data_IF_482967155008
#
_entry.id   IF_482967155008
#
_cell.length_a   1.000
_cell.length_b   1.000
_cell.length_c   1.000
_cell.angle_alpha   90.00
_cell.angle_beta   90.00
_cell.angle_gamma   90.00
#
_symmetry.space_group_name_H-M   'P 1'
#
loop_
_entity.id
_entity.type
_entity.pdbx_description
1 polymer ?
#
# COMPACT_ATOMS: atom_id res chain seq x y z
N UNK A 1 13.18 4.64 -14.93
CA UNK A 1 13.53 4.23 -13.97
C UNK A 1 13.73 2.61 -14.45
N UNK A 2 15.21 2.99 -14.33
CA UNK A 2 16.09 1.81 -14.83
C UNK A 2 17.09 0.79 -14.19
N UNK A 3 15.98 0.90 -12.68
CA UNK A 3 16.96 -0.29 -11.92
C UNK A 3 15.79 -1.46 -12.02
N UNK A 4 14.53 -0.93 -12.46
CA UNK A 4 13.72 -1.89 -12.14
C UNK A 4 12.93 -2.18 -13.23
N UNK A 5 12.90 -3.48 -14.16
CA UNK A 5 12.40 -3.74 -15.19
C UNK A 5 11.20 -4.67 -15.59
N UNK A 6 10.60 -4.51 -16.59
CA UNK A 6 9.43 -4.51 -16.73
C UNK A 6 8.36 -6.19 -16.15
N UNK A 7 10.03 -6.98 -16.43
CA UNK A 7 9.17 -8.76 -16.15
C UNK A 7 9.09 -8.81 -14.88
N UNK A 8 10.07 -8.39 -13.54
CA UNK A 8 10.34 -8.40 -12.24
C UNK A 8 9.38 -7.57 -11.30
N UNK A 9 8.71 -8.37 -10.24
CA UNK A 9 8.04 -7.40 -9.36
C UNK A 9 9.24 -6.60 -8.22
N UNK A 10 8.96 -5.12 -8.12
CA UNK A 10 10.05 -4.30 -8.00
C UNK A 10 10.74 -4.95 -6.14
N UNK A 11 9.66 -5.40 -5.05
CA UNK A 11 9.79 -5.79 -4.31
C UNK A 11 10.71 -7.21 -4.39
N UNK A 12 10.31 -8.08 -5.52
CA UNK A 12 11.30 -9.74 -5.27
C UNK A 12 12.82 -9.01 -6.06
N UNK A 13 12.72 -7.83 -7.11
CA UNK A 13 14.04 -8.00 -6.80
C UNK A 13 15.04 -6.85 -5.91
N UNK A 14 14.16 -6.09 -5.28
CA UNK A 14 15.41 -6.07 -3.84
C UNK A 14 15.30 -6.84 -2.69
N UNK A 15 14.48 -8.17 -2.69
CA UNK A 15 14.92 -8.82 -1.68
C UNK A 15 15.98 -9.68 -2.36
N UNK A 16 16.09 -10.29 -3.78
CA UNK A 16 17.51 -10.53 -4.29
C UNK A 16 18.44 -9.86 -3.85
N UNK A 17 18.27 -8.58 -3.86
CA UNK A 17 19.47 -7.78 -3.61
C UNK A 17 19.88 -7.44 -2.65
N UNK A 18 19.02 -7.80 -1.11
CA UNK A 18 19.18 -7.81 -0.17
C UNK A 18 20.20 -9.33 0.58
N UNK A 19 20.14 -10.46 -0.56
CA UNK A 19 20.85 -11.57 -0.13
C UNK A 19 22.48 -11.14 -0.78
N UNK A 20 22.29 -10.45 -1.48
CA UNK A 20 23.80 -9.78 -1.87
C UNK A 20 24.28 -9.21 -1.20
N UNK A 21 23.78 -7.98 -0.59
CA UNK A 21 24.45 -6.80 -0.11
C UNK A 21 24.23 -6.73 1.87
N UNK A 22 23.03 -7.42 1.92
CA UNK A 22 22.32 -7.72 3.63
C UNK A 22 21.42 -6.82 4.01
N UNK A 23 20.81 -6.90 4.75
CA UNK A 23 19.35 -6.60 4.96
C UNK A 23 18.83 -5.23 5.21
N UNK A 24 19.92 -3.94 5.43
CA UNK A 24 20.29 -2.55 5.03
C UNK A 24 20.69 -2.33 4.26
N UNK A 25 20.50 -1.46 3.03
CA UNK A 25 21.70 -1.65 2.05
C UNK A 25 20.38 -0.20 0.97
N UNK A 26 21.66 0.69 0.32
CA UNK A 26 21.21 1.74 -0.62
C UNK A 26 21.57 1.70 -2.19
N UNK A 27 20.63 2.49 -2.67
CA UNK A 27 20.28 2.51 -3.85
C UNK A 27 20.18 3.65 -4.21
N UNK A 28 20.51 4.42 -5.84
CA UNK A 28 20.10 5.22 -6.34
C UNK A 28 18.79 5.11 -6.95
N UNK A 29 17.44 5.67 -6.98
CA UNK A 29 16.28 5.06 -8.03
C UNK A 29 16.45 7.03 -8.42
N UNK A 30 16.84 7.12 -9.65
CA UNK A 30 17.47 8.21 -10.84
C UNK A 30 17.88 9.37 -9.93
N UNK A 31 17.82 10.45 -9.31
CA UNK A 31 18.20 11.43 -8.82
C UNK A 31 18.29 11.53 -7.50
N UNK A 32 17.07 10.21 -6.78
CA UNK A 32 17.08 10.35 -5.52
C UNK A 32 18.04 9.20 -4.75
N UNK A 33 17.91 8.92 -3.51
CA UNK A 33 19.24 8.10 -2.56
C UNK A 33 17.64 7.56 -1.84
N UNK A 34 17.64 6.44 -2.01
CA UNK A 34 16.93 5.24 -1.26
C UNK A 34 17.29 4.53 -0.23
N UNK A 35 17.35 4.49 0.84
CA UNK A 35 17.26 3.17 2.01
C UNK A 35 16.35 1.92 1.70
N UNK A 36 16.60 0.84 1.55
CA UNK A 36 16.00 -0.32 1.47
C UNK A 36 16.58 -1.37 3.02
N UNK A 37 14.92 -1.54 3.36
CA UNK A 37 15.41 -1.96 4.65
C UNK A 37 14.17 -3.61 4.34
N UNK A 38 15.22 -4.62 4.64
CA UNK A 38 14.79 -6.01 4.60
C UNK A 38 14.97 -6.85 5.49
N UNK A 39 14.74 -6.23 6.73
CA UNK A 39 14.64 -7.18 7.83
C UNK A 39 13.67 -6.20 8.96
N UNK A 40 12.96 -6.93 9.79
CA UNK A 40 11.84 -6.71 10.27
C UNK A 40 12.49 -5.93 11.59
N UNK A 41 13.35 -5.95 11.96
CA UNK A 41 13.94 -5.19 13.33
C UNK A 41 14.69 -3.74 13.22
N UNK A 42 15.20 -3.88 11.91
CA UNK A 42 15.25 -2.84 11.12
C UNK A 42 14.10 -1.43 10.98
N UNK A 43 12.86 -2.11 10.06
CA UNK A 43 11.90 -1.94 10.45
C UNK A 43 10.88 -1.30 11.18
N UNK A 44 11.24 -2.06 12.09
CA UNK A 44 10.90 -1.67 13.55
C UNK A 44 11.18 -0.38 14.49
N UNK A 45 12.66 -0.60 14.47
CA UNK A 45 13.18 1.16 14.91
C UNK A 45 12.90 1.95 14.12
N UNK A 46 13.19 2.33 12.39
CA UNK A 46 12.72 3.26 11.86
C UNK A 46 11.28 3.64 12.25
N UNK A 47 10.52 2.71 12.34
CA UNK A 47 8.42 2.98 12.70
C UNK A 47 8.10 3.11 13.82
N UNK A 48 9.40 2.47 14.82
CA UNK A 48 8.96 3.09 16.50
C UNK A 48 9.70 4.52 17.19
N UNK A 49 10.76 4.51 16.58
CA UNK A 49 12.06 4.86 17.24
C UNK A 49 12.02 6.41 16.68
N UNK A 50 11.80 6.60 15.37
CA UNK A 50 12.70 7.32 14.95
C UNK A 50 11.33 8.52 13.89
N UNK A 51 11.21 9.81 14.14
CA UNK A 51 10.03 10.50 14.12
C UNK A 51 10.00 10.65 12.18
N UNK A 52 11.24 10.79 12.13
CA UNK A 52 12.16 11.38 10.72
C UNK A 52 11.43 10.31 9.54
N UNK A 53 10.88 8.74 10.10
CA UNK A 53 10.31 8.81 8.41
C UNK A 53 8.68 8.22 8.41
N UNK A 54 8.13 9.19 9.65
CA UNK A 54 6.55 9.63 9.69
C UNK A 54 6.37 9.86 8.46
N UNK A 55 7.31 11.22 8.06
CA UNK A 55 7.04 11.84 6.76
C UNK A 55 7.84 10.83 5.16
N UNK A 56 6.33 11.59 4.08
CA UNK A 56 6.93 10.54 2.77
C UNK A 56 7.71 11.60 2.53
N UNK A 57 8.71 11.21 1.08
CA UNK A 57 9.05 12.17 0.33
C UNK A 57 7.99 12.52 -0.52
N UNK A 58 8.29 13.98 -0.84
CA UNK A 58 7.71 14.69 -2.11
C UNK A 58 7.92 14.16 -3.40
N UNK A 59 6.57 13.87 -3.77
CA UNK A 59 6.91 13.37 -5.24
C UNK A 59 5.61 13.99 -6.32
N UNK A 60 5.93 13.71 -7.01
CA UNK A 60 4.92 14.80 -8.14
C UNK A 60 3.81 14.10 -8.33
N UNK A 61 3.79 12.56 -7.82
CA UNK A 61 2.45 12.02 -8.05
C UNK A 61 1.80 12.48 -6.80
N UNK A 62 2.11 12.15 -5.27
CA UNK A 62 1.77 12.90 -4.09
C UNK A 62 1.64 14.53 -4.45
N UNK A 63 2.03 15.63 -5.38
CA UNK A 63 1.74 16.42 -5.37
C UNK A 63 0.31 17.01 -6.09
N UNK A 64 -0.04 15.72 -7.18
CA UNK A 64 -0.88 16.01 -8.11
C UNK A 64 -1.90 15.23 -7.30
N UNK A 65 -1.68 14.10 -7.00
CA UNK A 65 -2.85 13.20 -6.41
C UNK A 65 -3.21 13.33 -5.65
N UNK A 66 -2.56 13.62 -4.12
CA UNK A 66 -2.29 13.91 -2.92
C UNK A 66 -2.80 15.64 -2.83
N UNK A 67 -3.27 15.89 -3.91
CA UNK A 67 -4.13 17.49 -3.46
C UNK A 67 -3.21 18.58 -2.98
N UNK A 68 -1.73 18.61 -3.37
CA UNK A 68 -0.46 19.04 -2.88
C UNK A 68 -0.47 19.12 -1.45
N UNK A 69 -0.47 17.65 -1.13
CA UNK A 69 -0.61 16.91 0.07
C UNK A 69 -1.13 17.24 1.27
N UNK A 70 -2.19 18.00 0.54
CA UNK A 70 -3.54 18.17 1.64
C UNK A 70 -4.44 16.72 1.70
N UNK A 71 -4.50 15.21 0.88
CA UNK A 71 -4.81 14.22 1.24
C UNK A 71 -3.98 13.48 2.80
N UNK A 72 -4.12 13.24 3.65
CA UNK A 72 -3.88 13.07 4.99
C UNK A 72 -2.73 11.45 4.61
N UNK A 73 -2.89 10.66 3.54
CA UNK A 73 -1.62 9.84 3.65
C UNK A 73 -0.71 10.09 2.85
N UNK A 74 -0.79 11.49 2.32
CA UNK A 74 0.18 11.82 1.86
C UNK A 74 0.97 13.43 2.49
N UNK A 75 0.04 13.78 3.21
CA UNK A 75 0.05 15.13 3.93
C UNK A 75 1.75 14.61 4.58
N UNK A 76 2.75 15.65 5.03
CA UNK A 76 4.05 15.92 5.62
C UNK A 76 3.55 15.39 7.22
N UNK A 77 4.29 14.88 8.09
CA UNK A 77 3.92 14.74 9.55
C UNK A 77 4.14 15.79 10.54
N UNK A 78 2.84 16.23 10.88
CA UNK A 78 2.24 17.60 11.28
C UNK A 78 1.06 17.37 12.20
N UNK A 79 0.75 18.53 12.52
CA UNK A 79 -0.21 18.58 13.27
C UNK A 79 -1.81 17.95 12.68
N UNK A 80 -1.91 18.33 11.22
CA UNK A 80 -2.95 18.13 10.36
C UNK A 80 -2.99 16.71 10.03
N UNK A 81 -1.83 15.86 9.99
CA UNK A 81 -1.29 14.29 9.66
C UNK A 81 -2.33 13.95 10.96
N UNK A 82 -1.13 14.41 12.28
CA UNK A 82 -1.71 13.78 13.42
C UNK A 82 -3.18 13.59 13.60
N UNK A 83 -4.03 14.99 13.51
CA UNK A 83 -5.71 14.78 13.48
C UNK A 83 -6.16 14.28 12.71
N UNK A 84 -5.94 14.28 11.81
CA UNK A 84 -6.65 13.14 10.74
C UNK A 84 -6.37 11.63 10.87
N UNK A 85 -5.24 11.41 11.70
CA UNK A 85 -5.15 10.15 11.90
C UNK A 85 -5.82 9.29 12.98
N UNK A 86 -5.91 10.62 13.99
CA UNK A 86 -7.05 10.35 14.78
C UNK A 86 -7.98 10.10 14.77
N UNK A 87 -8.80 11.32 14.12
CA UNK A 87 -9.99 10.62 13.68
C UNK A 87 -10.47 9.66 12.49
N UNK A 88 -9.48 9.55 11.73
CA UNK A 88 -9.52 8.05 10.85
C UNK A 88 -9.72 6.89 12.18
N UNK A 89 -8.59 6.78 12.61
CA UNK A 89 -8.47 5.72 13.66
C UNK A 89 -9.69 5.13 14.33
N UNK A 90 -10.11 6.46 15.18
CA UNK A 90 -11.09 6.23 15.91
C UNK A 90 -13.08 6.66 15.53
N UNK A 91 -13.07 6.91 14.51
CA UNK A 91 -13.92 7.09 13.89
C UNK A 91 -14.51 5.85 13.10
N UNK A 92 -13.81 6.27 11.77
CA UNK A 92 -13.40 5.09 10.53
C UNK A 92 -13.09 3.77 10.56
N UNK A 93 -12.66 3.73 11.84
CA UNK A 93 -11.28 2.05 11.47
C UNK A 93 -11.45 1.75 12.66
N UNK A 94 -12.35 1.91 13.92
CA UNK A 94 -12.03 1.39 14.95
C UNK A 94 -12.70 0.03 15.21
N UNK A 95 -12.57 -0.76 16.38
CA UNK A 95 -13.03 -2.05 16.12
C UNK A 95 -15.03 -2.07 16.13
N UNK A 96 -15.08 -0.94 17.03
CA UNK A 96 -16.90 -1.10 16.65
C UNK A 96 -17.31 -0.84 15.52
N UNK A 97 -16.72 0.43 14.61
CA UNK A 97 -17.25 0.62 13.36
C UNK A 97 -16.88 -0.44 12.58
N UNK A 98 -15.51 -0.94 12.44
CA UNK A 98 -15.27 -2.10 11.58
C UNK A 98 -16.31 -3.32 12.05
N UNK A 99 -16.69 -3.84 13.31
CA UNK A 99 -17.82 -5.06 13.41
C UNK A 99 -19.01 -3.99 12.86
N UNK A 100 -19.70 -3.13 13.00
CA UNK A 100 -20.80 -2.39 13.30
C UNK A 100 -21.05 -2.72 11.22
N UNK A 101 -20.29 -2.52 10.15
CA UNK A 101 -19.92 -2.20 9.04
C UNK A 101 -19.69 -3.80 8.39
N UNK A 102 -19.31 -4.84 9.33
CA UNK A 102 -18.90 -6.47 8.68
C UNK A 102 -20.41 -7.15 7.80
N UNK A 103 -20.87 -6.95 8.25
CA UNK A 103 -22.49 -7.38 7.59
C UNK A 103 -22.72 -6.88 5.88
N UNK A 104 -21.82 -5.88 5.82
CA UNK A 104 -22.35 -5.08 4.49
C UNK A 104 -20.75 -5.23 3.89
N UNK A 105 -19.84 -5.62 4.42
CA UNK A 105 -18.35 -6.18 3.44
C UNK A 105 -18.71 -7.49 3.21
N UNK A 106 -19.45 -8.08 4.32
CA UNK A 106 -20.23 -9.90 3.68
C UNK A 106 -20.52 -9.89 2.49
N UNK A 107 -21.71 -9.12 2.67
CA UNK A 107 -22.85 -9.03 1.40
C UNK A 107 -22.07 -8.42 -0.24
N UNK A 108 -21.18 -7.59 0.27
CA UNK A 108 -20.50 -7.25 -0.99
C UNK A 108 -20.15 -8.02 -1.52
N UNK A 109 -18.89 -8.75 -1.05
CA UNK A 109 -18.25 -10.03 -1.15
C UNK A 109 -18.96 -10.86 -1.76
N UNK A 110 -19.88 -11.54 -1.18
CA UNK A 110 -20.76 -12.60 -1.70
C UNK A 110 -21.87 -12.45 -3.09
N UNK A 111 -22.25 -10.76 -2.98
CA UNK A 111 -22.63 -10.34 -4.29
C UNK A 111 -21.60 -10.99 -5.32
N UNK A 112 -20.17 -10.07 -4.98
CA UNK A 112 -18.97 -10.17 -6.54
C UNK A 112 -18.93 -11.79 -6.70
N UNK A 113 -18.81 -12.72 -5.54
CA UNK A 113 -18.77 -14.37 -5.62
C UNK A 113 -19.85 -14.50 -6.96
N UNK A 114 -21.03 -14.26 -6.28
CA UNK A 114 -22.43 -14.96 -7.07
C UNK A 114 -22.31 -14.15 -8.69
N UNK A 115 -21.98 -13.14 -8.38
CA UNK A 115 -21.72 -12.11 -10.26
C UNK A 115 -20.79 -13.26 -10.84
N UNK A 116 -19.64 -13.60 -10.14
CA UNK A 116 -18.05 -14.37 -11.00
C UNK A 116 -19.06 -15.45 -11.24
N UNK A 117 -19.36 -16.83 -10.50
CA UNK A 117 -20.64 -17.72 -10.87
C UNK A 117 -21.11 -17.48 -11.79
N UNK A 118 -21.82 -16.61 -11.82
CA UNK A 118 -23.17 -16.53 -12.85
C UNK A 118 -22.14 -16.28 -14.85
N UNK A 119 -21.43 -15.40 -14.68
CA UNK A 119 -20.56 -15.01 -15.65
C UNK A 119 -19.65 -16.50 -16.59
N UNK A 120 -19.17 -17.17 -15.31
CA UNK A 120 -18.61 -18.45 -15.70
C UNK A 120 -19.68 -19.24 -16.01
N UNK A 121 -20.94 -19.41 -15.57
CA UNK A 121 -21.76 -20.79 -16.23
C UNK A 121 -22.34 -20.01 -17.83
N UNK A 122 -22.49 -18.42 -17.60
CA UNK A 122 -22.88 -18.31 -19.34
C UNK A 122 -22.06 -18.35 -20.03
N UNK A 123 -20.63 -18.05 -19.84
CA UNK A 123 -19.51 -18.64 -21.07
C UNK A 123 -19.17 -19.94 -21.38
N UNK A 124 -19.51 -20.84 -19.61
CA UNK A 124 -19.57 -22.54 -19.92
C UNK A 124 -20.46 -22.88 -20.90
N UNK A 125 -21.82 -22.35 -21.04
CA UNK A 125 -23.25 -22.33 -21.76
C UNK A 125 -23.05 -22.26 -23.21
N UNK A 126 -22.16 -20.95 -23.48
CA UNK A 126 -21.87 -20.17 -24.88
C UNK A 126 -20.87 -21.10 -25.16
N UNK A 127 -20.54 -21.50 -24.95
CA UNK A 127 -19.08 -22.22 -25.66
C UNK A 127 -19.32 -23.86 -25.95
N UNK A 128 -20.59 -24.15 -25.61
CA UNK A 128 -20.99 -25.28 -25.86
C UNK A 128 -21.94 -25.38 -27.59
N UNK A 129 -22.02 -24.25 -28.22
CA UNK A 129 -22.78 -24.27 -29.31
C UNK A 129 -21.79 -24.08 -30.22
N UNK A 130 -20.52 -24.61 -30.60
CA UNK A 130 -19.67 -25.17 -31.82
C UNK A 130 -19.31 -26.51 -31.89
#
# INVERSE_FOLDING_TARGET
MHLFGDQQLTHKTLGAMADKYGPVFTIRLDSHRVLVLNSWEAARECFTAMTLFCTRPSTAASKLQGYDYAMFGFSPCGSYWREMHKISTMELLSSHRIDMLKGIRTSEVETAIRGLIVELWLISKNGLEI
#
